data_IF_546301338907
#
_entry.id   IF_546301338907
#
_cell.length_a   1.000
_cell.length_b   1.000
_cell.length_c   1.000
_cell.angle_alpha   90.00
_cell.angle_beta   90.00
_cell.angle_gamma   90.00
#
_symmetry.space_group_name_H-M   'P 1'
#
loop_
_entity.id
_entity.type
_entity.pdbx_description
1 polymer ?
#
# COMPACT_ATOMS: atom_id res chain seq x y z
N UNK A 1 -0.32 1.08 -1.61
CA UNK A 1 0.39 1.09 0.06
C UNK A 1 0.75 2.59 0.50
N UNK A 2 0.57 2.13 1.85
CA UNK A 2 0.81 3.08 2.54
C UNK A 2 1.55 3.05 2.93
N UNK A 3 2.90 3.93 3.10
CA UNK A 3 4.07 3.83 3.75
C UNK A 3 4.68 4.60 5.31
N UNK A 4 5.00 3.85 6.29
CA UNK A 4 4.87 4.40 7.77
C UNK A 4 5.87 4.96 7.84
N UNK A 5 7.08 5.00 7.25
CA UNK A 5 8.12 5.49 6.94
C UNK A 5 8.29 6.92 6.45
N UNK A 6 7.26 7.18 5.32
CA UNK A 6 7.87 7.98 4.60
C UNK A 6 7.36 9.37 4.83
N UNK A 7 8.56 10.34 5.04
CA UNK A 7 8.56 11.69 4.64
C UNK A 7 8.60 12.77 3.89
N UNK A 8 8.33 11.88 2.89
CA UNK A 8 7.97 12.97 1.52
C UNK A 8 6.47 13.44 2.03
N UNK A 9 5.50 12.35 1.81
CA UNK A 9 4.06 12.59 2.53
C UNK A 9 3.77 11.56 3.73
N UNK A 10 3.18 12.63 4.34
CA UNK A 10 2.62 12.29 6.20
C UNK A 10 1.94 11.24 5.73
N UNK A 11 1.52 10.43 6.94
CA UNK A 11 0.95 9.27 7.01
C UNK A 11 -0.29 9.57 6.79
N UNK A 12 -0.99 10.85 7.74
CA UNK A 12 -2.54 10.67 7.47
C UNK A 12 -3.24 11.63 5.60
N UNK A 13 -2.24 11.72 5.16
CA UNK A 13 -2.28 12.78 3.87
C UNK A 13 -2.64 11.26 2.90
N UNK A 14 -1.41 10.18 3.24
CA UNK A 14 -1.77 8.77 2.45
C UNK A 14 -3.03 8.39 2.64
N UNK A 15 -4.05 8.47 3.53
CA UNK A 15 -5.08 7.81 4.31
C UNK A 15 -6.13 8.88 3.74
N UNK A 16 -6.02 10.05 3.57
CA UNK A 16 -6.65 10.92 3.20
C UNK A 16 -6.94 10.80 1.45
N UNK A 17 -5.96 10.41 0.53
CA UNK A 17 -5.86 10.44 -0.91
C UNK A 17 -6.61 8.39 -0.78
N UNK A 18 -6.42 7.75 -0.27
CA UNK A 18 -6.79 6.54 -0.31
C UNK A 18 -8.82 6.80 0.02
N UNK A 19 -8.88 7.77 1.29
CA UNK A 19 -10.09 7.98 1.63
C UNK A 19 -11.25 8.93 0.71
N UNK A 20 -10.13 10.17 -0.17
CA UNK A 20 -10.84 10.41 -1.42
C UNK A 20 -11.40 9.70 -2.50
N UNK A 21 -10.73 9.19 -3.54
CA UNK A 21 -10.86 7.82 -4.37
C UNK A 21 -12.67 7.04 -3.24
N UNK A 22 -12.52 6.56 -2.00
CA UNK A 22 -13.64 5.73 -2.09
C UNK A 22 -14.61 6.66 -1.68
N UNK A 23 -14.42 8.06 -1.30
CA UNK A 23 -15.71 8.87 -1.07
C UNK A 23 -16.27 9.10 -2.70
N UNK A 24 -15.35 9.26 -3.74
CA UNK A 24 -15.77 9.64 -4.85
C UNK A 24 -16.85 8.35 -5.87
N UNK A 25 -16.56 7.51 -5.16
CA UNK A 25 -17.17 6.07 -5.47
C UNK A 25 -16.26 5.12 -6.06
N UNK A 26 -15.12 5.28 -6.14
CA UNK A 26 -13.77 4.62 -6.80
C UNK A 26 -14.12 3.28 -5.70
N UNK A 27 -13.43 2.22 -6.55
CA UNK A 27 -13.18 1.40 -5.67
C UNK A 27 -11.14 1.28 -5.30
N UNK A 28 -10.86 1.01 -4.15
CA UNK A 28 -9.54 1.01 -3.71
C UNK A 28 -9.29 0.69 -2.48
N UNK A 29 -8.05 -0.04 -2.97
CA UNK A 29 -7.59 -1.05 -1.05
C UNK A 29 -6.75 -0.38 -1.15
N UNK A 30 -5.93 -0.48 -0.11
CA UNK A 30 -4.35 0.15 0.79
C UNK A 30 -4.08 -0.86 1.49
N UNK A 31 -3.03 -1.60 1.01
CA UNK A 31 -1.71 -2.27 2.58
C UNK A 31 -1.59 -1.28 3.17
N UNK A 32 -0.91 -0.98 4.65
CA UNK A 32 -0.02 -1.01 5.00
C UNK A 32 1.41 -1.47 5.50
N UNK A 33 2.32 -0.56 4.94
CA UNK A 33 3.80 -1.31 5.05
C UNK A 33 5.16 -0.53 5.71
N UNK A 34 5.42 -0.90 6.76
CA UNK A 34 6.90 -0.51 6.99
C UNK A 34 8.18 -0.26 6.70
N UNK A 35 7.89 0.89 5.39
CA UNK A 35 8.86 1.23 4.34
C UNK A 35 8.83 3.15 4.34
N UNK A 36 9.74 3.40 3.69
CA UNK A 36 10.02 5.12 3.64
C UNK A 36 9.32 5.24 2.24
N UNK A 37 9.84 6.55 1.44
CA UNK A 37 8.97 6.83 0.25
C UNK A 37 8.90 5.34 -1.10
N UNK A 38 9.99 4.75 -1.02
CA UNK A 38 10.37 3.91 -2.02
C UNK A 38 10.09 2.16 -1.63
N UNK A 39 9.12 1.69 -1.06
CA UNK A 39 9.03 0.55 -0.83
C UNK A 39 9.47 -1.20 -1.75
N UNK A 40 9.97 -0.26 -3.05
CA UNK A 40 10.19 -1.27 -4.36
C UNK A 40 11.45 -0.89 -4.28
N UNK A 41 12.54 -0.55 -3.46
CA UNK A 41 14.02 -0.37 -2.77
C UNK A 41 14.27 -1.13 -1.68
N UNK A 42 13.40 -0.50 -0.96
CA UNK A 42 13.53 -1.46 0.47
C UNK A 42 12.79 -2.67 1.21
N UNK A 43 11.69 -2.62 0.51
CA UNK A 43 10.30 -3.83 0.60
C UNK A 43 10.02 -4.52 -0.40
N UNK A 44 11.29 -4.96 -1.19
CA UNK A 44 10.58 -5.54 -2.88
C UNK A 44 9.88 -6.64 -2.66
N UNK A 45 10.22 -7.38 -1.31
CA UNK A 45 9.14 -8.90 -1.63
C UNK A 45 7.62 -8.51 -1.38
N UNK A 46 7.34 -7.57 -0.36
CA UNK A 46 6.06 -6.76 0.13
C UNK A 46 5.79 -6.21 -1.26
N UNK A 47 6.46 -5.51 -1.90
CA UNK A 47 5.52 -4.90 -2.93
C UNK A 47 5.30 -6.19 -4.21
N UNK A 48 6.07 -7.40 -4.14
CA UNK A 48 5.41 -8.18 -4.73
C UNK A 48 4.49 -8.80 -5.07
N UNK A 49 4.47 -8.80 -3.57
CA UNK A 49 3.01 -9.90 -3.02
C UNK A 49 1.76 -8.86 -3.25
N UNK A 50 2.09 -7.97 -3.11
CA UNK A 50 1.08 -6.61 -2.90
C UNK A 50 0.80 -6.89 -4.35
N UNK A 51 1.06 -6.83 -5.67
CA UNK A 51 0.52 -6.62 -7.04
C UNK A 51 0.28 -7.90 -6.93
N UNK A 52 0.84 -9.26 -6.76
CA UNK A 52 0.40 -10.67 -6.70
C UNK A 52 -1.36 -10.34 -6.21
N UNK A 53 -1.49 -10.19 -4.54
CA UNK A 53 -2.73 -10.12 -4.01
C UNK A 53 -3.58 -9.33 -5.42
N UNK A 54 -3.60 -8.07 -5.83
CA UNK A 54 -3.67 -7.31 -6.61
C UNK A 54 -4.50 -7.71 -8.15
N UNK A 55 -3.84 -9.14 -8.17
CA UNK A 55 -3.95 -9.76 -10.08
C UNK A 55 -4.40 -11.19 -9.21
N UNK A 56 -5.28 -10.99 -8.15
CA UNK A 56 -6.46 -12.25 -7.78
C UNK A 56 -5.45 -13.11 -7.47
N UNK A 57 -4.02 -13.53 -7.32
CA UNK A 57 -3.12 -14.82 -6.90
C UNK A 57 -2.94 -14.70 -5.25
N UNK A 58 -2.89 -16.10 -4.94
CA UNK A 58 -2.91 -16.35 -3.55
C UNK A 58 -1.45 -16.49 -3.26
N UNK A 59 -1.08 -15.31 -2.02
CA UNK A 59 -0.11 -15.27 -1.51
C UNK A 59 0.06 -16.33 -0.53
N UNK A 60 0.98 -17.12 -0.37
CA UNK A 60 1.12 -18.33 0.75
C UNK A 60 1.74 -17.48 2.09
N UNK A 61 1.29 -17.05 2.90
CA UNK A 61 1.72 -16.34 4.24
C UNK A 61 0.89 -15.43 5.14
N UNK A 62 -0.29 -15.11 4.63
CA UNK A 62 -1.50 -14.88 5.78
C UNK A 62 -1.81 -15.62 6.22
N UNK A 63 -1.13 -15.59 7.93
CA UNK A 63 -2.06 -16.24 9.52
C UNK A 63 -2.69 -14.52 9.52
#
# INVERSE_FOLDING_TARGET
MICEQDLAIPLFAQEAMVKAVKDAGGEMDAVRVNADHSPFLSKPDAVVDYLRLAAGEKVAGEK
#
